data_IF_318719079685
#
_entry.id   IF_318719079685
#
_cell.length_a   1.000
_cell.length_b   1.000
_cell.length_c   1.000
_cell.angle_alpha   90.00
_cell.angle_beta   90.00
_cell.angle_gamma   90.00
#
_symmetry.space_group_name_H-M   'P 1'
#
loop_
_entity.id
_entity.type
_entity.pdbx_description
1 polymer ?
#
# COMPACT_ATOMS: atom_id res chain seq x y z
N UNK A 1 -6.03 13.19 -7.95
CA UNK A 1 -5.30 13.85 -6.88
C UNK A 1 -5.76 15.20 -6.96
N UNK A 2 -6.24 15.89 -5.89
CA UNK A 2 -6.80 16.72 -5.42
C UNK A 2 -5.56 17.60 -4.72
N UNK A 3 -4.64 17.34 -4.28
CA UNK A 3 -4.09 17.79 -3.27
C UNK A 3 -2.06 16.94 -3.02
N UNK A 4 -1.18 17.14 -3.90
CA UNK A 4 0.04 16.32 -4.03
C UNK A 4 0.82 16.98 -2.83
N UNK A 5 0.97 18.12 -2.46
CA UNK A 5 1.95 18.35 -0.68
C UNK A 5 1.44 17.94 0.08
N UNK A 6 -0.31 17.27 0.19
CA UNK A 6 -0.62 16.82 1.40
C UNK A 6 -0.44 15.34 1.04
N UNK A 7 -0.60 14.74 0.07
CA UNK A 7 0.43 12.95 0.31
C UNK A 7 1.87 13.00 0.27
N UNK A 8 2.55 14.14 -0.07
CA UNK A 8 3.89 13.87 0.04
C UNK A 8 4.13 13.79 1.50
N UNK A 9 3.41 15.38 2.31
CA UNK A 9 3.86 15.53 3.70
C UNK A 9 3.04 14.16 4.64
N UNK A 10 2.17 14.17 4.21
CA UNK A 10 1.50 12.47 5.29
C UNK A 10 2.28 11.04 4.46
N UNK A 11 2.16 10.93 3.36
CA UNK A 11 2.96 9.66 3.06
C UNK A 11 4.80 9.51 2.89
N UNK A 12 5.61 10.39 2.56
CA UNK A 12 7.09 10.89 2.81
C UNK A 12 7.56 11.37 4.02
N UNK A 13 7.07 12.41 4.28
CA UNK A 13 7.48 13.23 5.40
C UNK A 13 7.49 12.48 6.60
N UNK A 14 5.73 12.34 6.21
CA UNK A 14 5.12 11.23 7.73
C UNK A 14 6.10 9.90 7.99
N UNK A 15 6.56 9.24 6.67
CA UNK A 15 7.16 7.84 6.83
C UNK A 15 8.31 8.22 7.39
N UNK A 16 9.28 9.35 6.84
CA UNK A 16 10.28 9.83 7.33
C UNK A 16 10.53 9.69 8.89
N UNK A 17 9.66 10.60 9.40
CA UNK A 17 9.55 10.86 10.70
C UNK A 17 9.57 9.42 11.81
N UNK A 18 8.84 8.87 11.59
CA UNK A 18 8.71 7.38 12.01
C UNK A 18 9.42 6.47 11.68
N UNK A 19 10.40 6.43 10.68
CA UNK A 19 11.53 5.82 10.32
C UNK A 19 13.10 6.56 11.49
N UNK A 20 13.00 7.39 11.29
CA UNK A 20 14.35 8.15 12.36
C UNK A 20 13.61 7.62 13.60
N UNK A 21 12.13 8.55 14.35
CA UNK A 21 12.38 7.98 15.77
C UNK A 21 12.34 6.15 15.61
N UNK A 22 11.60 5.39 15.09
CA UNK A 22 11.69 3.84 15.19
C UNK A 22 13.32 3.83 15.32
N UNK A 23 14.22 3.90 14.59
CA UNK A 23 15.49 4.04 14.54
C UNK A 23 16.34 4.48 15.51
N UNK A 24 15.82 5.52 16.35
CA UNK A 24 15.93 6.63 17.65
C UNK A 24 16.35 5.60 18.69
N UNK A 25 14.70 4.60 18.79
CA UNK A 25 14.83 4.17 20.25
C UNK A 25 15.45 2.19 19.90
N UNK A 26 15.70 2.28 18.89
CA UNK A 26 15.82 0.88 18.75
C UNK A 26 14.82 -0.42 17.87
N UNK A 27 13.38 0.29 17.71
CA UNK A 27 12.02 -0.10 17.43
C UNK A 27 12.27 -0.76 16.00
N UNK A 28 11.49 -1.80 15.60
CA UNK A 28 11.39 -2.18 14.17
C UNK A 28 10.29 -1.28 13.78
N UNK A 29 10.10 -1.14 12.47
CA UNK A 29 9.24 -0.72 11.45
C UNK A 29 8.64 -1.72 10.56
N UNK A 30 7.04 -1.90 10.46
CA UNK A 30 6.40 -2.54 10.00
C UNK A 30 5.28 -1.40 9.35
N UNK A 31 5.92 -0.80 7.64
CA UNK A 31 5.32 -0.28 7.25
C UNK A 31 4.50 -0.95 5.49
N UNK A 32 3.20 -0.24 5.73
CA UNK A 32 2.13 -0.42 4.54
C UNK A 32 2.40 0.21 3.25
N UNK A 33 2.91 -0.92 2.16
CA UNK A 33 3.28 0.48 1.16
C UNK A 33 1.73 -0.07 0.18
N UNK A 34 1.97 -0.07 -1.06
CA UNK A 34 0.87 -0.21 -2.52
C UNK A 34 1.71 -0.82 -3.53
N UNK A 35 0.95 -1.85 -4.09
CA UNK A 35 1.47 -1.76 -5.66
C UNK A 35 1.47 -0.78 -6.71
N UNK A 36 0.54 0.20 -6.68
CA UNK A 36 0.61 1.44 -6.96
C UNK A 36 2.31 2.09 -7.33
N UNK A 37 3.36 1.52 -6.27
CA UNK A 37 4.56 2.26 -6.84
C UNK A 37 4.82 1.50 -8.76
N UNK A 38 4.39 0.81 -8.80
CA UNK A 38 4.74 -0.02 -10.33
C UNK A 38 3.80 0.48 -11.09
N UNK A 39 4.41 0.22 -12.40
CA UNK A 39 3.97 0.79 -13.19
C UNK A 39 2.38 0.42 -14.28
N UNK A 40 2.40 -0.59 -13.30
CA UNK A 40 1.41 -1.83 -14.05
C UNK A 40 1.45 -2.15 -15.75
N UNK A 41 2.19 -2.22 -16.96
CA UNK A 41 2.47 -2.04 -17.96
C UNK A 41 3.43 -3.32 -18.21
N UNK A 42 4.19 -4.18 -17.43
CA UNK A 42 4.39 -5.36 -17.81
C UNK A 42 3.55 -6.34 -17.51
N UNK A 43 3.93 -7.10 -18.55
CA UNK A 43 3.15 -8.18 -18.98
C UNK A 43 3.56 -9.68 -17.93
N UNK A 44 4.22 -9.40 -16.82
CA UNK A 44 4.33 -10.18 -16.00
C UNK A 44 3.24 -9.92 -14.31
N UNK A 45 3.53 -10.31 -13.29
CA UNK A 45 3.25 -10.39 -12.18
C UNK A 45 4.51 -9.82 -11.05
N UNK A 46 4.61 -8.42 -10.47
CA UNK A 46 5.49 -7.85 -10.40
C UNK A 46 5.93 -8.45 -8.52
N UNK A 47 7.28 -8.45 -8.46
CA UNK A 47 8.02 -8.95 -7.20
C UNK A 47 9.04 -7.71 -6.73
N UNK A 48 9.32 -7.98 -5.69
CA UNK A 48 10.16 -7.37 -4.72
C UNK A 48 11.62 -6.69 -5.30
N UNK A 49 11.72 -7.29 -6.55
CA UNK A 49 12.84 -6.90 -7.34
C UNK A 49 12.68 -6.34 -8.61
N UNK A 50 11.22 -6.36 -8.67
CA UNK A 50 11.15 -4.97 -10.22
C UNK A 50 11.30 -3.64 -10.05
N UNK A 51 11.86 -2.98 -10.55
CA UNK A 51 11.99 -1.63 -10.46
C UNK A 51 10.93 -0.94 -10.32
N UNK A 52 10.47 0.14 -9.20
CA UNK A 52 9.12 1.05 -9.13
C UNK A 52 9.82 2.24 -10.28
N UNK A 53 7.95 2.30 -10.43
CA UNK A 53 8.25 3.08 -11.34
C UNK A 53 6.72 4.07 -11.65
N UNK A 54 5.96 4.73 -10.41
CA UNK A 54 4.64 4.80 -10.21
C UNK A 54 4.39 5.73 -10.94
N UNK A 55 3.25 5.63 -11.70
CA UNK A 55 2.48 6.81 -12.73
C UNK A 55 1.86 8.08 -12.03
N UNK A 56 1.02 7.66 -10.65
CA UNK A 56 0.46 8.29 -9.76
C UNK A 56 1.37 9.05 -8.66
N UNK A 57 0.24 10.44 -7.87
CA UNK A 57 0.88 11.05 -7.20
C UNK A 57 1.28 9.78 -5.63
N UNK A 58 -0.11 9.36 -5.82
CA UNK A 58 -0.16 8.32 -4.10
C UNK A 58 1.03 7.45 -4.18
N UNK A 59 1.12 6.35 -5.71
CA UNK A 59 2.36 5.35 -5.81
C UNK A 59 3.95 6.62 -5.62
N UNK A 60 3.78 7.30 -6.12
CA UNK A 60 4.97 8.20 -5.97
C UNK A 60 5.14 8.71 -4.70
N UNK A 61 4.37 9.48 -4.29
CA UNK A 61 4.48 9.61 -2.51
C UNK A 61 4.60 8.44 -1.45
N UNK A 62 4.07 7.16 -1.83
CA UNK A 62 4.53 6.06 -1.33
C UNK A 62 5.87 5.31 -1.58
N UNK A 63 6.34 5.45 -2.49
CA UNK A 63 8.01 5.16 -3.10
C UNK A 63 8.56 5.86 -2.20
N UNK A 64 8.46 6.91 -1.93
CA UNK A 64 9.53 8.30 -1.64
C UNK A 64 9.19 8.02 0.19
N UNK A 65 8.28 7.16 0.34
CA UNK A 65 8.10 6.94 2.32
C UNK A 65 8.69 5.96 2.36
N UNK A 66 9.12 4.85 1.02
CA UNK A 66 9.80 3.73 1.28
C UNK A 66 11.63 3.77 0.97
N UNK A 67 12.14 4.90 0.72
CA UNK A 67 13.30 5.22 0.11
C UNK A 67 13.63 6.03 1.47
N UNK A 68 12.96 6.39 2.09
CA UNK A 68 13.26 7.49 3.70
C UNK A 68 13.31 5.91 4.84
N UNK A 69 12.17 5.09 4.85
CA UNK A 69 13.29 4.05 5.92
C UNK A 69 14.00 3.54 5.79
N UNK A 70 14.48 2.80 4.08
CA UNK A 70 15.40 2.42 3.58
C UNK A 70 16.50 3.34 4.33
N UNK A 71 16.79 4.59 4.11
CA UNK A 71 17.82 5.14 4.36
C UNK A 71 18.04 5.63 5.63
N UNK A 72 16.97 5.76 6.71
CA UNK A 72 16.98 5.95 8.11
C UNK A 72 16.64 5.03 9.33
N UNK A 73 15.83 3.69 8.61
CA UNK A 73 15.73 2.50 9.61
C UNK A 73 16.19 1.52 9.51
N UNK A 74 17.43 0.78 10.12
CA UNK A 74 17.76 -0.62 9.59
C UNK A 74 16.89 -0.91 9.93
N UNK A 75 16.00 -1.41 11.34
CA UNK A 75 15.16 -2.82 11.24
C UNK A 75 13.66 -2.74 10.50
N UNK A 76 13.54 -3.12 9.78
CA UNK A 76 12.19 -2.58 8.91
C UNK A 76 11.77 -3.69 7.91
N UNK A 77 10.58 -3.48 7.94
CA UNK A 77 9.73 -4.81 6.44
C UNK A 77 8.63 -3.63 6.11
N UNK A 78 8.69 -3.47 4.34
CA UNK A 78 7.78 -2.87 3.62
C UNK A 78 7.06 -4.26 3.06
N UNK A 79 5.52 -3.81 3.54
CA UNK A 79 4.61 -4.56 3.13
C UNK A 79 3.89 -3.98 2.05
N UNK A 80 4.09 -4.46 0.74
CA UNK A 80 3.55 -3.61 -0.55
C UNK A 80 1.75 -4.50 -0.52
N UNK A 81 0.96 -3.74 -0.55
CA UNK A 81 -0.46 -4.45 -0.74
C UNK A 81 -0.99 -3.90 -2.17
N UNK A 82 -1.75 -4.88 -2.28
CA UNK A 82 -3.08 -4.23 -2.77
C UNK A 82 -4.51 -4.28 -2.85
N UNK A 83 -5.48 -3.58 -3.77
CA UNK A 83 -6.57 -3.57 -3.32
C UNK A 83 -7.36 -4.02 -2.15
N UNK A 84 -6.91 -3.42 -0.59
CA UNK A 84 -7.03 -3.83 0.68
C UNK A 84 -8.57 -3.67 0.62
N UNK A 85 -8.93 -5.07 1.12
CA UNK A 85 -10.53 -5.14 1.15
C UNK A 85 -11.00 -5.69 2.51
N UNK A 86 -12.14 -5.68 3.65
CA UNK A 86 -12.51 -5.75 5.00
C UNK A 86 -14.02 -5.43 5.45
N UNK A 87 -13.59 -5.24 6.72
CA UNK A 87 -15.09 -4.22 7.24
C UNK A 87 -15.11 -2.82 6.45
N UNK A 88 -16.12 -2.67 6.14
CA UNK A 88 -16.16 -1.16 5.80
C UNK A 88 -16.30 -0.65 4.34
N UNK A 89 -15.87 0.58 3.63
CA UNK A 89 -15.96 1.21 2.14
C UNK A 89 -14.85 0.93 1.65
N UNK A 90 -14.53 -0.18 0.94
CA UNK A 90 -13.72 -0.87 -0.20
C UNK A 90 -14.35 -0.54 -1.42
N UNK A 91 -13.57 -1.23 -2.82
CA UNK A 91 -13.58 -1.03 -4.12
C UNK A 91 -15.14 -2.58 -4.02
N UNK A 92 -14.66 -3.40 -3.46
CA UNK A 92 -14.91 -4.89 -3.34
C UNK A 92 -16.07 -4.83 -2.80
N UNK A 93 -16.87 -4.19 -1.85
CA UNK A 93 -18.26 -3.63 -1.15
C UNK A 93 -18.99 -2.82 -2.08
N UNK A 94 -18.09 -1.82 -2.57
CA UNK A 94 -18.72 -0.80 -3.76
C UNK A 94 -19.53 -1.51 -4.99
N UNK A 95 -18.72 -2.77 -5.90
CA UNK A 95 -19.19 -4.05 -6.58
C UNK A 95 -20.25 -4.55 -6.11
N UNK A 96 -20.36 -5.17 -5.09
CA UNK A 96 -21.40 -6.21 -4.58
C UNK A 96 -22.76 -5.17 -3.83
N UNK A 97 -22.18 -4.33 -3.66
CA UNK A 97 -23.91 -2.77 -3.24
C UNK A 97 -24.75 -2.32 -4.45
N UNK A 98 -23.72 -2.17 -5.34
CA UNK A 98 -24.37 -1.89 -6.55
C UNK A 98 -24.68 -3.42 -7.68
N UNK A 99 -24.24 -4.50 -7.21
CA UNK A 99 -25.05 -5.60 -7.96
C UNK A 99 -26.27 -5.82 -7.14
N UNK A 100 -26.25 -5.45 -6.02
CA UNK A 100 -27.37 -6.04 -5.02
C UNK A 100 -28.46 -4.53 -5.18
N UNK A 101 -28.24 -3.63 -5.89
CA UNK A 101 -28.89 -2.45 -6.16
C UNK A 101 -29.97 -2.40 -7.41
N UNK A 102 -31.92 -2.68 -7.09
CA UNK A 102 -32.04 -3.02 -8.25
C UNK A 102 -32.35 -1.50 -9.14
N UNK A 103 -31.38 -0.56 -8.36
CA UNK A 103 -31.45 0.65 -9.44
C UNK A 103 -30.38 1.18 -10.13
N UNK A 104 -29.28 0.06 -10.14
CA UNK A 104 -28.46 -0.09 -10.86
C UNK A 104 -28.53 -0.93 -11.76
N UNK A 105 -28.61 -0.49 -13.01
CA UNK A 105 -28.96 -1.11 -14.65
C UNK A 105 -27.56 -1.29 -15.10
N UNK A 106 -26.37 -0.50 -14.70
CA UNK A 106 -24.79 -0.67 -15.32
C UNK A 106 -24.54 0.26 -14.69
N UNK A 107 -22.93 -0.90 -14.48
CA UNK A 107 -21.86 -0.55 -13.47
C UNK A 107 -20.91 -0.58 -14.65
N UNK A 108 -19.89 0.68 -14.57
CA UNK A 108 -18.98 1.18 -15.50
C UNK A 108 -17.79 0.72 -14.77
N UNK A 109 -16.35 -0.06 -15.12
CA UNK A 109 -15.56 -0.79 -14.44
C UNK A 109 -14.08 -0.87 -15.41
N UNK A 110 -13.00 -0.21 -14.83
CA UNK A 110 -11.77 -0.22 -15.79
C UNK A 110 -11.36 -1.82 -16.25
N UNK A 111 -11.11 -1.99 -17.55
CA UNK A 111 -10.93 -3.01 -18.25
C UNK A 111 -9.00 -3.49 -17.93
N UNK A 112 -8.81 -2.29 -17.96
CA UNK A 112 -6.91 -2.13 -17.79
C UNK A 112 -6.39 -2.23 -16.68
N UNK A 113 -7.56 -1.90 -15.20
CA UNK A 113 -6.45 -2.05 -13.69
C UNK A 113 -6.57 -4.27 -13.37
N UNK A 114 -5.82 -4.02 -13.12
CA UNK A 114 -5.55 -5.42 -12.93
C UNK A 114 -4.91 -5.24 -11.70
N UNK A 115 -5.35 -6.07 -10.09
CA UNK A 115 -5.32 -6.03 -9.20
C UNK A 115 -5.23 -7.17 -8.07
N UNK A 116 -4.62 -7.54 -7.04
CA UNK A 116 -4.60 -9.08 -6.37
C UNK A 116 -5.34 -8.36 -5.12
N UNK A 117 -6.65 -8.48 -5.17
CA UNK A 117 -7.26 -8.41 -4.01
C UNK A 117 -6.68 -8.74 -2.73
N UNK A 118 -6.65 -7.82 -1.72
CA UNK A 118 -5.98 -7.96 -0.10
C UNK A 118 -6.94 -8.30 0.74
N UNK A 119 -6.90 -9.46 1.55
CA UNK A 119 -8.29 -9.23 2.82
C UNK A 119 -6.84 -8.09 4.19
N UNK A 120 -7.75 -7.34 4.25
CA UNK A 120 -7.40 -6.74 5.11
C UNK A 120 -7.19 -8.00 6.89
N UNK A 121 -7.48 -8.67 7.12
CA UNK A 121 -7.47 -9.68 8.02
C UNK A 121 -6.10 -10.40 7.76
N UNK A 122 -6.23 -11.22 6.50
CA UNK A 122 -4.95 -11.69 6.43
C UNK A 122 -3.72 -10.91 6.40
N UNK A 123 -3.56 -9.25 6.16
CA UNK A 123 -2.92 -8.45 6.15
C UNK A 123 -2.57 -8.12 7.40
N UNK A 124 -3.17 -8.08 8.66
CA UNK A 124 -2.91 -8.12 9.89
C UNK A 124 -2.36 -9.39 10.37
N UNK A 125 -2.74 -10.23 9.78
CA UNK A 125 -1.93 -11.73 10.22
C UNK A 125 -0.49 -12.01 10.05
N UNK A 126 -0.15 -11.24 8.93
CA UNK A 126 1.04 -11.04 7.90
C UNK A 126 1.93 -10.00 8.97
N UNK A 127 1.48 -9.19 9.49
CA UNK A 127 2.16 -8.19 10.42
C UNK A 127 2.42 -8.88 11.49
N UNK A 128 1.43 -9.61 12.29
CA UNK A 128 1.70 -10.34 13.48
C UNK A 128 2.84 -11.42 13.12
N UNK A 129 2.47 -12.49 12.39
CA UNK A 129 3.59 -12.99 12.12
C UNK A 129 5.59 -12.16 11.99
N UNK A 130 5.77 -11.08 11.46
CA UNK A 130 6.60 -10.26 11.18
C UNK A 130 6.81 -9.71 12.77
N UNK A 131 6.11 -9.42 13.47
CA UNK A 131 6.13 -9.08 14.35
C UNK A 131 6.56 -10.47 15.62
N UNK A 132 6.17 -11.52 15.44
CA UNK A 132 6.86 -12.23 15.98
C UNK A 132 8.10 -12.92 16.04
N UNK A 133 8.52 -13.07 14.56
CA UNK A 133 9.76 -13.45 14.24
C UNK A 133 11.01 -12.85 13.68
N UNK A 134 10.65 -11.25 14.73
CA UNK A 134 11.54 -10.34 14.18
C UNK A 134 11.83 -9.70 15.38
N UNK A 135 11.43 -10.46 16.69
CA UNK A 135 11.77 -10.37 17.90
C UNK A 135 12.98 -11.28 18.19
N UNK A 136 13.73 -11.96 17.77
CA UNK A 136 15.04 -12.42 17.61
C UNK A 136 15.78 -11.07 16.52
#
# INVERSE_FOLDING_TARGET
ETNPDKAYAVNAVGTRNLAVMAQSIGAKLIHISTDDIFSGTEDHSYNEFDTPNPRNIYGKSKLAGEAYIQSFCSRYVILRSSWVYGIGQDFLNTVLSAVKDPSVNELTVSEYEYACPTSASELARIIEYFIKILEY
#
